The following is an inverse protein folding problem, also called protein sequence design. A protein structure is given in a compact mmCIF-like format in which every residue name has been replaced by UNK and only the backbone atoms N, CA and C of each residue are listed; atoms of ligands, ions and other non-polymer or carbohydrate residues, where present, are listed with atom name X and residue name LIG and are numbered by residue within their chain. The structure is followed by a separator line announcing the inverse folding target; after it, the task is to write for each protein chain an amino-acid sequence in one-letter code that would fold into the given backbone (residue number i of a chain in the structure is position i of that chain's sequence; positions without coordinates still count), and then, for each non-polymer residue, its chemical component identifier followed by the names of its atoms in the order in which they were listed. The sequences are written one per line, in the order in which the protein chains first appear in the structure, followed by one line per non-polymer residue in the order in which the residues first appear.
data_IF_430740020985
#
_entry.id   IF_430740020985
#
_cell.length_a   1.000
_cell.length_b   1.000
_cell.length_c   1.000
_cell.angle_alpha   90.00
_cell.angle_beta   90.00
_cell.angle_gamma   90.00
#
_symmetry.space_group_name_H-M   'P 1'
#
loop_
_entity.id
_entity.type
_entity.pdbx_description
1 polymer ?
#
# COMPACT_ATOMS: atom_id res chain seq x y z
N UNK A 1 -13.72 13.06 7.52
CA UNK A 1 -12.60 12.61 7.81
C UNK A 1 -11.49 12.80 6.93
N UNK A 2 -10.19 13.08 7.40
CA UNK A 2 -8.95 13.45 6.74
C UNK A 2 -8.38 12.81 6.40
N UNK A 3 -8.67 12.49 4.43
CA UNK A 3 -7.67 11.44 3.79
C UNK A 3 -5.73 12.20 4.54
N UNK A 4 -5.85 11.12 5.02
CA UNK A 4 -4.13 11.80 5.73
C UNK A 4 -3.03 11.91 4.66
N UNK A 5 -2.97 12.86 4.28
CA UNK A 5 -2.08 13.12 3.01
C UNK A 5 -0.36 12.65 3.83
N UNK A 6 0.05 11.45 3.17
CA UNK A 6 1.37 10.80 3.27
C UNK A 6 2.45 11.48 2.60
N UNK A 7 3.36 12.23 2.60
CA UNK A 7 4.42 12.73 2.03
C UNK A 7 4.98 11.52 1.17
N UNK A 8 4.62 10.79 1.31
CA UNK A 8 5.58 9.58 0.75
C UNK A 8 4.99 7.71 0.93
N UNK A 9 5.16 6.93 -0.08
CA UNK A 9 4.26 5.42 0.29
C UNK A 9 5.13 4.79 1.46
N UNK A 10 6.24 4.84 2.10
CA UNK A 10 7.35 4.40 3.04
C UNK A 10 6.20 4.85 4.52
N UNK A 11 6.14 6.37 4.87
CA UNK A 11 5.08 6.65 5.49
C UNK A 11 3.89 5.91 5.43
N UNK A 12 3.00 6.08 4.88
CA UNK A 12 1.59 5.49 4.65
C UNK A 12 1.54 3.91 4.66
N UNK A 13 3.10 3.01 4.20
CA UNK A 13 2.94 1.41 4.97
C UNK A 13 3.10 1.19 6.46
N UNK A 14 3.68 2.23 7.26
CA UNK A 14 4.12 2.37 8.27
C UNK A 14 3.29 2.83 9.40
N UNK A 15 2.65 4.15 8.93
CA UNK A 15 0.84 4.07 9.46
C UNK A 15 0.11 2.83 9.66
N UNK A 16 0.07 2.52 8.50
CA UNK A 16 -0.76 1.09 8.36
C UNK A 16 -0.66 0.07 8.94
N UNK A 17 0.77 -0.32 9.32
CA UNK A 17 1.22 -1.19 9.67
C UNK A 17 1.53 -0.68 11.27
N UNK A 18 1.39 0.25 11.83
CA UNK A 18 1.80 0.90 13.29
C UNK A 18 3.01 0.04 14.04
N UNK A 19 4.04 0.01 13.24
CA UNK A 19 5.27 -0.43 13.42
C UNK A 19 6.27 -0.48 12.55
N UNK A 20 7.73 -0.76 12.93
CA UNK A 20 8.79 -0.73 11.60
C UNK A 20 8.42 -1.80 11.08
N UNK A 21 8.48 -1.38 9.60
CA UNK A 21 8.47 -2.29 8.51
C UNK A 21 9.40 -3.09 8.14
N UNK A 22 9.06 -4.43 7.63
CA UNK A 22 10.31 -5.71 7.37
C UNK A 22 9.95 -6.20 6.10
N UNK A 23 11.19 -6.22 5.34
CA UNK A 23 11.10 -7.00 3.92
C UNK A 23 9.60 -8.33 4.33
N UNK A 24 8.78 -8.39 2.84
CA UNK A 24 7.72 -9.09 3.21
C UNK A 24 6.16 -8.35 3.31
N UNK A 25 6.45 -7.65 4.23
CA UNK A 25 5.40 -7.16 4.95
C UNK A 25 4.25 -6.43 3.56
N UNK A 26 2.84 -6.37 4.20
CA UNK A 26 2.04 -6.43 2.80
C UNK A 26 1.04 -5.34 3.62
N UNK A 27 0.70 -4.01 2.84
CA UNK A 27 -0.74 -3.02 3.02
C UNK A 27 -1.11 -2.86 1.92
N UNK A 28 -2.70 -2.76 1.82
CA UNK A 28 -3.51 -2.77 1.02
C UNK A 28 -4.37 -1.25 0.93
N UNK A 29 -4.79 -0.91 -0.11
CA UNK A 29 -5.88 0.26 -0.35
C UNK A 29 -6.75 -0.68 -1.14
N UNK A 30 -7.89 0.10 -1.66
CA UNK A 30 -8.97 -0.34 -2.42
C UNK A 30 -7.95 -0.38 -3.92
N UNK A 31 -7.68 0.32 -3.84
CA UNK A 31 -6.91 0.64 -5.55
C UNK A 31 -5.75 -0.42 -5.52
N UNK A 32 -4.47 -0.26 -4.81
CA UNK A 32 -3.50 -0.97 -4.75
C UNK A 32 -3.36 -2.09 -3.74
N UNK A 33 -2.41 -2.57 -3.85
CA UNK A 33 -1.62 -3.80 -2.20
C UNK A 33 -0.06 -3.05 -3.02
N UNK A 34 0.62 -3.02 -1.78
CA UNK A 34 2.16 -2.55 -1.54
C UNK A 34 2.46 -4.04 -0.66
N UNK A 35 3.79 -4.40 -1.56
CA UNK A 35 4.73 -5.42 -0.32
C UNK A 35 6.45 -4.75 -0.04
N UNK A 36 6.77 -4.95 0.47
CA UNK A 36 8.09 -4.10 1.00
C UNK A 36 8.51 -5.62 0.35
N UNK A 37 9.64 -4.90 -0.07
CA UNK A 37 10.97 -5.35 -0.82
C UNK A 37 12.52 -5.51 -0.19
N UNK A 38 12.45 -4.36 0.72
CA UNK A 38 14.06 -3.81 1.00
C UNK A 38 13.42 -2.52 1.89
N UNK A 39 14.11 -2.63 3.00
CA UNK A 39 14.64 -1.79 4.12
C UNK A 39 16.04 -1.11 4.22
N UNK A 40 15.84 0.39 4.24
CA UNK A 40 16.91 0.95 4.15
C UNK A 40 17.55 1.78 5.32
N UNK A 41 18.23 0.67 6.42
CA UNK A 41 18.29 1.16 7.88
C UNK A 41 16.41 1.32 8.50
N UNK A 42 16.18 2.24 9.09
CA UNK A 42 14.58 2.52 9.48
C UNK A 42 13.62 2.80 8.74
N UNK A 43 14.02 3.15 6.87
CA UNK A 43 13.12 3.61 6.10
C UNK A 43 12.90 2.28 5.30
N UNK A 44 11.47 2.34 4.60
CA UNK A 44 11.42 1.65 3.30
C UNK A 44 11.98 2.33 2.15
N UNK A 45 13.00 1.54 1.54
CA UNK A 45 13.69 1.48 0.41
C UNK A 45 12.73 0.83 -0.95
N UNK A 46 12.55 -0.30 -0.90
CA UNK A 46 11.94 -0.73 -2.19
C UNK A 46 10.65 -1.14 -1.84
N UNK A 47 9.89 -0.70 -2.19
CA UNK A 47 8.62 -1.17 -2.38
C UNK A 47 7.66 -1.93 -3.94
N UNK A 48 7.34 -2.98 -3.74
CA UNK A 48 6.45 -3.48 -4.83
C UNK A 48 4.87 -3.17 -4.59
N UNK A 49 4.55 -2.21 -6.07
CA UNK A 49 2.81 -2.03 -6.32
C UNK A 49 2.48 -2.89 -7.20
N UNK A 50 0.95 -3.77 -6.76
CA UNK A 50 0.03 -4.04 -7.41
C UNK A 50 -0.99 -3.40 -7.70
N UNK A 51 -1.00 -2.94 -9.02
CA UNK A 51 -2.58 -2.59 -8.87
C UNK A 51 -3.80 -3.33 -8.80
N UNK A 52 -4.91 -3.22 -7.68
CA UNK A 52 -6.06 -4.01 -7.66
C UNK A 52 -6.99 -3.46 -8.93
N UNK A 53 -6.84 -4.73 -10.45
CA UNK A 53 -7.77 -4.09 -10.74
C UNK A 53 -9.20 -3.51 -10.69
N UNK A 54 -9.51 -2.63 -11.53
CA UNK A 54 -11.30 -2.03 -11.20
C UNK A 54 -11.88 -2.94 -11.17
N UNK A 55 -12.58 -3.06 -9.90
CA UNK A 55 -13.78 -4.45 -9.83
C UNK A 55 -14.69 -4.59 -11.22
N UNK A 56 -14.45 -4.70 -12.40
CA UNK A 56 -15.31 -4.54 -13.52
C UNK A 56 -16.17 -4.72 -13.26
N UNK A 57 -17.50 -3.27 -13.58
CA UNK A 57 -18.57 -2.80 -13.33
C UNK A 57 -19.21 -3.77 -13.59
N UNK A 58 -19.44 -4.77 -12.79
CA UNK A 58 -20.57 -5.72 -13.95
C UNK A 58 -21.78 -5.29 -14.79
N UNK A 59 -21.63 -5.14 -15.78
CA UNK A 59 -22.77 -4.68 -16.34
C UNK A 59 -23.83 -6.03 -16.42
N UNK A 60 -24.26 -6.12 -15.45
CA UNK A 60 -26.15 -6.76 -15.20
C UNK A 60 -26.56 -5.19 -16.39
N UNK A 61 -26.90 -5.76 -17.45
CA UNK A 61 -27.98 -6.46 -17.99
C UNK A 61 -29.25 -6.01 -17.18
N UNK A 62 -30.10 -5.31 -17.66
CA UNK A 62 -31.59 -4.94 -16.86
C UNK A 62 -31.90 -3.44 -18.00
#
# INVERSE_FOLDING_TARGET
ISSAEFDTVGGLIMEKLGRLPRPGDRVSTDACAFQVLRMAGRRVGTVRLTLTAPAATDRRDG
#
